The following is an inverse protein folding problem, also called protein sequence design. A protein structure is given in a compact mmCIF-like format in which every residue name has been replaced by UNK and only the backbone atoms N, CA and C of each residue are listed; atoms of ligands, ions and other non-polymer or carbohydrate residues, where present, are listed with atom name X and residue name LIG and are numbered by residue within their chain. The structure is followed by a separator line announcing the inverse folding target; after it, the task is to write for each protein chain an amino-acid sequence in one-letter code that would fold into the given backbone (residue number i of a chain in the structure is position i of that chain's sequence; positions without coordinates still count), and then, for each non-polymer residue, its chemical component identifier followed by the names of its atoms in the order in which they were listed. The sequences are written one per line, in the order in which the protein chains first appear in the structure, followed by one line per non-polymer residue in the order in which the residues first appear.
data_IF_794913395786
#
_entry.id   IF_794913395786
#
_cell.length_a   1.000
_cell.length_b   1.000
_cell.length_c   1.000
_cell.angle_alpha   90.00
_cell.angle_beta   90.00
_cell.angle_gamma   90.00
#
_symmetry.space_group_name_H-M   'P 1'
#
loop_
_entity.id
_entity.type
_entity.pdbx_description
1 polymer ?
#
# COMPACT_ATOMS: atom_id res chain seq x y z
N UNK A 1 24.96 -10.25 5.19
CA UNK A 1 24.34 -8.76 4.40
C UNK A 1 23.58 -7.96 5.78
N UNK A 2 24.08 -6.32 5.53
CA UNK A 2 23.65 -5.77 5.64
C UNK A 2 22.31 -5.16 5.49
N UNK A 3 22.01 -4.47 6.75
CA UNK A 3 20.47 -3.87 6.59
C UNK A 3 20.03 -3.02 4.93
N UNK A 4 21.15 -2.63 4.33
CA UNK A 4 21.26 -1.84 3.13
C UNK A 4 21.22 -2.59 2.03
N UNK A 5 21.81 -3.76 2.27
CA UNK A 5 21.51 -4.58 1.52
C UNK A 5 20.53 -5.32 1.06
N UNK A 6 19.88 -5.78 2.51
CA UNK A 6 18.56 -6.68 2.45
C UNK A 6 17.37 -5.89 1.72
N UNK A 7 17.55 -4.19 1.89
CA UNK A 7 16.52 -2.98 1.34
C UNK A 7 16.52 -3.75 0.08
N UNK A 8 17.67 -3.17 -0.75
CA UNK A 8 17.91 -3.36 -2.12
C UNK A 8 17.10 -4.49 -2.23
N UNK A 9 17.36 -5.25 -2.07
CA UNK A 9 16.60 -6.73 -2.50
C UNK A 9 15.61 -6.96 -2.68
N UNK A 10 14.99 -6.40 -1.54
CA UNK A 10 13.48 -6.46 -1.19
C UNK A 10 12.99 -5.25 -2.22
N UNK A 11 13.67 -4.07 -2.16
CA UNK A 11 13.19 -3.25 -3.48
C UNK A 11 13.04 -3.94 -4.84
N UNK A 12 14.53 -4.52 -5.47
CA UNK A 12 14.44 -5.22 -6.38
C UNK A 12 12.88 -5.71 -6.95
N UNK A 13 12.83 -6.80 -5.68
CA UNK A 13 11.75 -7.72 -5.59
C UNK A 13 10.62 -6.84 -5.73
N UNK A 14 10.07 -5.95 -4.90
CA UNK A 14 8.91 -5.24 -5.05
C UNK A 14 8.56 -4.18 -6.50
N UNK A 15 9.92 -3.56 -7.49
CA UNK A 15 9.93 -3.45 -8.78
C UNK A 15 9.29 -4.28 -9.28
N UNK A 16 9.69 -5.54 -9.16
CA UNK A 16 9.50 -6.75 -10.16
C UNK A 16 8.07 -7.50 -10.07
N UNK A 17 7.38 -7.47 -8.93
CA UNK A 17 6.24 -7.60 -8.45
C UNK A 17 5.04 -6.67 -8.71
N UNK A 18 5.38 -5.30 -8.84
CA UNK A 18 4.45 -4.19 -9.11
C UNK A 18 4.87 -3.62 -10.18
N UNK A 19 6.14 -3.51 -10.59
CA UNK A 19 6.40 -3.06 -12.29
C UNK A 19 6.14 -1.26 -11.62
N UNK A 20 5.05 -0.89 -12.83
CA UNK A 20 4.53 0.55 -12.78
C UNK A 20 3.74 1.71 -11.45
N UNK A 21 3.10 0.38 -10.60
CA UNK A 21 2.53 0.43 -9.43
C UNK A 21 3.48 0.80 -8.58
N UNK A 22 4.82 0.42 -8.20
CA UNK A 22 5.72 0.87 -7.33
C UNK A 22 6.65 1.92 -8.01
N UNK A 23 6.54 2.82 -6.99
CA UNK A 23 7.82 4.24 -7.23
C UNK A 23 8.74 4.41 -6.07
N UNK A 24 9.51 5.39 -6.55
CA UNK A 24 10.35 6.41 -5.31
C UNK A 24 9.83 7.31 -5.28
N UNK A 25 9.60 8.03 -4.43
CA UNK A 25 9.27 8.98 -3.41
C UNK A 25 10.40 10.14 -3.69
N UNK A 26 10.99 9.84 -2.27
CA UNK A 26 11.82 10.95 -1.98
C UNK A 26 12.31 10.01 -0.08
N UNK A 27 13.67 10.08 -0.02
CA UNK A 27 13.77 10.25 1.55
C UNK A 27 13.55 8.33 1.99
N UNK A 28 14.33 7.90 1.02
CA UNK A 28 13.67 6.08 1.24
C UNK A 28 12.57 5.39 1.81
N UNK A 29 11.61 6.67 1.39
CA UNK A 29 10.12 6.37 0.65
C UNK A 29 9.67 6.15 -0.94
N UNK A 30 8.64 4.62 -0.69
CA UNK A 30 8.59 4.20 -1.83
C UNK A 30 6.95 4.14 -1.65
N UNK A 31 6.26 4.36 -2.70
CA UNK A 31 5.00 3.97 -3.12
C UNK A 31 4.57 2.64 -3.90
N UNK A 32 3.13 2.11 -3.49
CA UNK A 32 2.83 1.04 -4.01
C UNK A 32 0.85 1.75 -4.41
N UNK A 33 0.99 1.78 -5.75
CA UNK A 33 -0.90 1.96 -5.93
C UNK A 33 -1.49 0.61 -5.95
N UNK A 34 -2.22 0.17 -4.67
CA UNK A 34 -3.22 -0.87 -4.48
C UNK A 34 -4.72 -0.43 -5.54
N UNK A 35 -4.91 -1.42 -6.61
CA UNK A 35 -6.58 -0.85 -7.30
C UNK A 35 -7.00 -2.33 -6.23
N UNK A 36 -7.83 -1.70 -6.00
CA UNK A 36 -9.00 -2.45 -6.25
C UNK A 36 -10.31 -2.73 -6.56
N UNK A 37 -10.67 -3.76 -6.78
CA UNK A 37 -11.82 -4.46 -7.28
C UNK A 37 -12.76 -4.60 -7.04
N UNK A 38 -13.92 -3.38 -7.23
CA UNK A 38 -15.15 -4.20 -6.04
C UNK A 38 -16.06 -5.79 -6.83
N UNK A 39 -16.41 -6.51 -5.84
CA UNK A 39 -16.80 -7.83 -6.04
C UNK A 39 -18.27 -7.41 -6.56
N UNK A 40 -18.95 -6.63 -6.96
CA UNK A 40 -19.74 -6.30 -7.42
C UNK A 40 -20.08 -4.35 -7.38
N UNK A 41 -19.74 -4.64 -9.25
CA UNK A 41 -20.66 -3.09 -9.68
C UNK A 41 -21.27 -2.08 -9.24
N UNK A 42 -21.22 -0.82 -9.11
CA UNK A 42 -21.71 -0.05 -8.28
C UNK A 42 -22.92 0.78 -9.52
N UNK A 43 -24.33 0.80 -9.52
CA UNK A 43 -24.49 1.93 -9.98
C UNK A 43 -25.36 3.18 -9.88
N UNK A 44 -24.40 4.17 -9.80
CA UNK A 44 -24.75 5.52 -9.53
C UNK A 44 -25.49 6.40 -10.30
N UNK A 45 -26.87 6.71 -9.76
CA UNK A 45 -27.54 7.56 -10.87
C UNK A 45 -27.32 8.92 -10.52
N UNK A 46 -27.27 10.07 -11.42
CA UNK A 46 -27.24 11.47 -10.94
C UNK A 46 -27.64 11.85 -12.23
N UNK A 47 -28.36 12.97 -12.66
CA UNK A 47 -28.91 13.93 -13.34
C UNK A 47 -29.63 13.23 -14.33
N UNK A 48 -30.22 11.92 -14.10
CA UNK A 48 -30.78 11.27 -15.46
C UNK A 48 -29.95 10.14 -15.90
N UNK A 49 -28.70 10.00 -15.59
CA UNK A 49 -27.61 9.27 -16.22
C UNK A 49 -27.21 7.97 -15.36
N UNK A 50 -26.88 6.89 -15.48
CA UNK A 50 -26.76 6.03 -14.60
C UNK A 50 -24.98 5.65 -14.96
N UNK A 51 -24.02 5.41 -14.17
CA UNK A 51 -22.06 5.33 -14.38
C UNK A 51 -22.07 4.31 -13.38
N UNK A 52 -21.46 3.07 -14.41
CA UNK A 52 -21.36 1.86 -13.53
C UNK A 52 -19.36 2.09 -13.06
N UNK A 53 -19.60 2.17 -11.59
CA UNK A 53 -18.22 1.63 -10.97
C UNK A 53 -17.99 0.72 -11.16
N UNK A 54 -17.04 -0.45 -11.02
CA UNK A 54 -17.05 -1.47 -11.29
C UNK A 54 -14.97 -1.53 -10.21
N UNK A 55 -14.39 0.00 -10.42
CA UNK A 55 -13.05 0.12 -10.36
C UNK A 55 -13.27 1.18 -9.15
N UNK A 56 -12.46 0.99 -7.77
CA UNK A 56 -12.55 2.06 -7.05
C UNK A 56 -11.20 2.96 -7.61
N UNK A 57 -10.90 4.08 -7.59
CA UNK A 57 -9.76 4.98 -7.40
C UNK A 57 -8.31 4.03 -6.15
N UNK A 58 -7.22 4.06 -6.40
CA UNK A 58 -6.57 3.07 -5.93
C UNK A 58 -6.22 3.53 -4.29
N UNK A 59 -5.46 2.77 -3.47
CA UNK A 59 -5.19 2.96 -2.66
C UNK A 59 -3.63 3.39 -2.54
N UNK A 60 -2.97 4.57 -1.97
CA UNK A 60 -1.74 4.43 -2.09
C UNK A 60 -0.91 3.86 -0.96
N UNK A 61 -0.04 3.26 -0.71
CA UNK A 61 0.68 2.46 0.39
C UNK A 61 1.97 3.05 0.45
N UNK A 62 2.52 3.66 1.25
CA UNK A 62 3.90 4.47 1.21
C UNK A 62 4.73 3.59 2.74
N UNK A 63 5.64 2.80 1.52
CA UNK A 63 6.53 2.41 2.77
C UNK A 63 7.66 3.48 3.27
N UNK A 64 8.64 3.53 4.32
CA UNK A 64 9.66 4.15 4.95
C UNK A 64 10.27 3.36 5.36
N UNK A 65 11.43 3.24 4.86
CA UNK A 65 13.06 1.87 5.25
C UNK A 65 13.50 3.25 6.10
N UNK A 66 13.99 2.60 7.23
CA UNK A 66 15.00 3.31 8.20
C UNK A 66 16.33 2.21 8.27
N UNK A 67 17.20 2.95 9.13
CA UNK A 67 18.58 2.52 8.74
C UNK A 67 18.62 1.15 9.82
N UNK A 68 17.59 0.81 11.07
CA UNK A 68 17.79 -0.73 11.61
C UNK A 68 16.40 -1.51 10.59
N UNK A 69 16.30 -1.35 9.35
CA UNK A 69 15.11 -2.04 9.14
C UNK A 69 16.08 -3.03 7.96
N UNK A 70 15.91 -4.62 7.86
CA UNK A 70 14.83 -4.89 8.83
C UNK A 70 15.28 -5.91 10.07
N UNK A 71 16.68 -5.45 10.38
CA UNK A 71 17.04 -6.57 11.44
C UNK A 71 16.73 -5.99 12.77
N UNK A 72 16.45 -4.84 12.87
CA UNK A 72 15.61 -4.63 14.67
C UNK A 72 14.66 -4.55 14.67
N UNK A 73 13.84 -3.40 13.58
CA UNK A 73 12.32 -2.97 13.44
C UNK A 73 12.10 -3.13 12.40
N UNK A 74 10.41 -3.66 12.03
CA UNK A 74 9.95 -3.49 10.69
C UNK A 74 9.81 -1.90 9.73
N UNK A 75 9.61 -2.18 8.98
CA UNK A 75 9.39 -0.49 8.22
C UNK A 75 7.83 -0.03 8.55
N UNK A 76 7.82 0.95 8.21
CA UNK A 76 6.73 2.22 8.59
C UNK A 76 5.79 2.28 7.19
N UNK A 77 4.62 2.36 7.50
CA UNK A 77 3.51 2.75 6.35
C UNK A 77 2.47 3.67 6.43
N UNK A 78 2.18 3.96 5.53
CA UNK A 78 1.70 4.74 6.07
C UNK A 78 0.59 4.99 4.33
N UNK A 79 -0.90 4.83 4.67
CA UNK A 79 -2.10 4.75 3.96
C UNK A 79 -2.68 5.84 3.41
N UNK A 80 -2.82 5.93 2.47
CA UNK A 80 -3.84 7.28 1.71
C UNK A 80 -4.62 6.75 0.99
N UNK A 81 -5.93 7.24 1.03
CA UNK A 81 -6.94 6.99 0.20
C UNK A 81 -8.47 8.30 0.13
N UNK A 82 -8.78 8.45 -1.09
CA UNK A 82 -9.85 9.74 -0.97
C UNK A 82 -11.23 9.05 -0.86
N UNK A 83 -11.23 7.62 -1.00
CA UNK A 83 -12.85 7.16 -0.62
C UNK A 83 -13.13 6.88 0.50
N UNK A 84 -11.65 6.44 1.93
CA UNK A 84 -11.94 6.14 3.32
C UNK A 84 -12.24 7.62 4.19
N UNK A 85 -12.77 7.48 4.76
CA UNK A 85 -13.02 8.36 6.19
C UNK A 85 -11.83 8.02 6.67
N UNK A 86 -10.94 8.97 7.67
CA UNK A 86 -10.20 8.94 8.67
C UNK A 86 -10.43 7.80 9.44
N UNK A 87 -11.78 7.29 10.08
CA UNK A 87 -11.77 6.53 11.06
C UNK A 87 -11.34 4.95 9.77
N UNK A 88 -12.08 5.01 8.74
CA UNK A 88 -11.84 3.43 8.25
C UNK A 88 -10.28 3.22 7.50
N UNK A 89 -9.59 4.31 7.47
CA UNK A 89 -7.91 4.43 7.06
C UNK A 89 -7.50 3.90 8.84
N UNK A 90 -7.71 4.42 9.95
CA UNK A 90 -7.33 4.35 11.43
C UNK A 90 -7.28 2.44 11.31
N UNK A 91 -8.58 2.32 11.07
CA UNK A 91 -8.64 0.73 10.82
C UNK A 91 -8.18 0.03 10.69
N UNK A 92 -7.97 0.28 9.34
CA UNK A 92 -7.29 -0.48 7.64
C UNK A 92 -5.20 -0.15 8.42
N UNK A 93 -5.00 0.70 9.08
CA UNK A 93 -3.71 1.16 9.15
C UNK A 93 -3.26 -0.37 10.79
N UNK A 94 -4.18 -0.16 11.62
CA UNK A 94 -4.45 -0.73 12.89
C UNK A 94 -4.49 -2.54 12.57
N UNK A 95 -4.99 -2.56 11.33
CA UNK A 95 -4.95 -4.27 11.52
C UNK A 95 -3.71 -4.30 10.39
N UNK A 96 -3.12 -3.88 9.50
CA UNK A 96 -1.97 -4.01 8.48
C UNK A 96 -0.61 -3.60 9.99
N UNK A 97 -0.54 -2.90 10.94
CA UNK A 97 0.04 -2.98 11.89
C UNK A 97 0.29 -4.42 13.20
N UNK A 98 -1.22 -4.96 12.83
CA UNK A 98 -1.32 -6.29 13.68
C UNK A 98 -1.01 -7.76 12.73
N UNK A 99 -0.72 -6.85 11.54
CA UNK A 99 -0.55 -8.34 10.42
C UNK A 99 0.75 -8.55 10.98
N UNK A 100 1.04 -10.28 11.54
CA UNK A 100 1.70 -10.73 11.59
C UNK A 100 3.15 -10.92 10.33
N UNK A 101 3.85 -10.54 9.99
CA UNK A 101 4.94 -10.25 9.13
C UNK A 101 5.83 -11.69 9.13
N UNK A 102 5.33 -12.00 10.53
CA UNK A 102 6.22 -13.33 10.92
C UNK A 102 5.61 -14.48 10.87
N UNK A 103 5.20 -15.12 9.41
CA UNK A 103 5.24 -16.54 9.70
C UNK A 103 5.81 -16.61 8.12
N UNK A 104 6.85 -17.31 8.06
CA UNK A 104 8.36 -17.89 7.47
C UNK A 104 9.35 -18.46 7.97
N UNK A 105 8.90 -19.35 8.68
CA UNK A 105 9.69 -20.53 8.89
C UNK A 105 9.19 -21.88 8.17
#
# INVERSE_FOLDING_TARGET
MTNSEKQLDEIFALQSIFDKKFRFVNNDQYEISIEFNLNTPIAIQFNNQTAIIQYLPPLTLIIHYHDEYPSNYPPSFILSCFYFSKINLQKLCQKLDNYPFHQGE
#
